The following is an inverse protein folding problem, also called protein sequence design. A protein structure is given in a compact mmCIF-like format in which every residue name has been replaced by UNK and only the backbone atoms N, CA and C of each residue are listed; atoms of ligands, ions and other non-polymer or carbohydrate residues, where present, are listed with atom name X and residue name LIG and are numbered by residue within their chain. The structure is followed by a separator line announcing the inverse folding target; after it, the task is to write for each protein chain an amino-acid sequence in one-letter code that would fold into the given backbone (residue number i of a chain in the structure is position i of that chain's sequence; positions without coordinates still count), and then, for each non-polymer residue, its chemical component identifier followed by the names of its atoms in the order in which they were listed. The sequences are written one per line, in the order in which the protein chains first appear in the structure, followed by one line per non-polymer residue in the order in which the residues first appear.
data_IF_187124416722
#
_entry.id   IF_187124416722
#
_cell.length_a   1.000
_cell.length_b   1.000
_cell.length_c   1.000
_cell.angle_alpha   90.00
_cell.angle_beta   90.00
_cell.angle_gamma   90.00
#
_symmetry.space_group_name_H-M   'P 1'
#
loop_
_entity.id
_entity.type
_entity.pdbx_description
1 polymer ?
#
# COMPACT_ATOMS: atom_id res chain seq x y z
N UNK A 1 8.55 -2.05 17.13
CA UNK A 1 8.27 -2.32 16.39
C UNK A 1 7.19 -1.41 15.90
N UNK A 2 7.78 -0.38 15.25
CA UNK A 2 6.72 0.24 14.05
C UNK A 2 5.85 0.27 13.11
N UNK A 3 4.71 -0.25 13.02
CA UNK A 3 3.76 -0.23 12.49
C UNK A 3 3.58 0.70 11.27
N UNK A 4 3.55 1.72 11.43
CA UNK A 4 3.66 3.00 11.49
C UNK A 4 4.88 2.94 9.77
N UNK A 5 6.23 2.81 10.34
CA UNK A 5 7.18 2.69 9.58
C UNK A 5 6.91 1.24 8.50
N UNK A 6 6.41 0.33 8.77
CA UNK A 6 5.78 -0.95 7.92
C UNK A 6 4.95 0.00 7.07
N UNK A 7 3.86 0.05 7.53
CA UNK A 7 2.82 0.95 6.46
C UNK A 7 3.18 1.76 5.60
N UNK A 8 4.39 2.94 6.20
CA UNK A 8 5.23 3.78 5.17
C UNK A 8 5.40 3.51 3.92
N UNK A 9 6.42 2.05 4.57
CA UNK A 9 7.59 1.74 3.59
C UNK A 9 6.76 0.53 2.31
N UNK A 10 5.45 0.30 2.81
CA UNK A 10 4.74 -0.32 1.64
C UNK A 10 4.48 0.88 0.91
N UNK A 11 3.37 1.81 1.77
CA UNK A 11 2.82 2.66 0.57
C UNK A 11 3.88 3.37 -0.53
N UNK A 12 5.36 3.65 0.13
CA UNK A 12 6.35 4.06 -0.74
C UNK A 12 6.65 3.30 -1.96
N UNK A 13 6.67 1.94 -2.02
CA UNK A 13 6.99 1.48 -2.87
C UNK A 13 5.61 1.51 -3.92
N UNK A 14 4.68 1.14 -3.12
CA UNK A 14 3.50 1.31 -3.94
C UNK A 14 2.91 2.66 -4.60
N UNK A 15 3.32 3.95 -4.21
CA UNK A 15 3.69 5.03 -4.78
C UNK A 15 4.34 5.02 -6.12
N UNK A 16 5.84 4.03 -5.81
CA UNK A 16 6.71 4.13 -7.09
C UNK A 16 5.91 2.69 -8.24
N UNK A 17 5.31 2.04 -8.04
CA UNK A 17 4.57 0.73 -8.12
C UNK A 17 2.98 1.00 -8.37
N UNK A 18 2.33 1.48 -9.52
CA UNK A 18 0.70 1.58 -10.23
C UNK A 18 0.22 0.22 -9.60
N UNK A 19 0.95 -0.76 -9.80
CA UNK A 19 -0.02 -2.18 -9.67
C UNK A 19 0.15 -2.95 -8.42
N UNK A 20 1.28 -2.28 -7.80
CA UNK A 20 1.07 -2.57 -6.25
C UNK A 20 0.31 -1.40 -5.48
N UNK A 21 0.17 -0.51 -6.02
CA UNK A 21 -1.32 0.49 -5.48
C UNK A 21 -2.55 -0.13 -5.57
N UNK A 22 -2.17 -0.63 -6.35
CA UNK A 22 -3.87 -1.22 -6.93
C UNK A 22 -4.04 -2.38 -5.91
N UNK A 23 -3.24 -3.17 -6.28
CA UNK A 23 -3.29 -4.73 -5.62
C UNK A 23 -3.32 -4.25 -3.81
N UNK A 24 -2.79 -3.77 -3.27
CA UNK A 24 -3.27 -2.71 -1.87
C UNK A 24 -4.92 -2.11 -1.76
N UNK A 25 -5.37 -1.43 -2.74
CA UNK A 25 -6.47 -1.00 -2.79
C UNK A 25 -7.92 -1.93 -3.22
N UNK A 26 -7.48 -2.90 -3.67
CA UNK A 26 -8.34 -4.09 -4.03
C UNK A 26 -8.30 -5.44 -2.96
N UNK A 27 -6.67 -5.61 -2.46
CA UNK A 27 -6.92 -7.23 -1.65
C UNK A 27 -5.16 -6.98 -0.84
N UNK A 28 -5.43 -5.63 0.12
CA UNK A 28 -3.73 -5.35 0.88
C UNK A 28 -3.71 -6.31 1.89
N UNK A 29 -4.12 -7.65 2.35
CA UNK A 29 -3.90 -8.49 3.19
C UNK A 29 -2.78 -9.72 2.15
N UNK A 30 -3.29 -9.99 1.41
CA UNK A 30 -2.69 -10.63 0.22
C UNK A 30 -1.69 -10.35 -0.25
N UNK A 31 -1.73 -8.92 -0.75
CA UNK A 31 -0.80 -7.88 -1.30
C UNK A 31 0.11 -7.80 -0.23
N UNK A 32 -0.23 -7.57 0.79
CA UNK A 32 1.04 -7.81 2.09
C UNK A 32 1.84 -8.85 2.33
N UNK A 33 0.79 -10.14 2.49
CA UNK A 33 1.96 -11.13 2.40
C UNK A 33 2.48 -11.57 1.34
N UNK A 34 2.28 -10.86 0.12
CA UNK A 34 3.02 -10.92 -1.35
C UNK A 34 4.75 -10.44 -0.98
N UNK A 35 4.25 -9.11 0.04
CA UNK A 35 5.47 -8.30 -0.11
C UNK A 35 6.48 -9.21 0.48
N UNK A 36 7.63 -9.54 -0.02
CA UNK A 36 8.51 -9.93 0.20
C UNK A 36 9.75 -8.89 0.98
N UNK A 37 10.47 -9.16 1.80
CA UNK A 37 11.22 -8.24 2.51
C UNK A 37 10.80 -7.18 3.43
N UNK A 38 9.29 -7.42 3.88
CA UNK A 38 8.85 -6.51 4.73
C UNK A 38 8.89 -7.66 6.17
N UNK A 39 9.06 -8.01 7.47
CA UNK A 39 8.92 -8.56 8.29
C UNK A 39 7.94 -7.71 8.99
N UNK A 40 6.82 -8.59 8.71
CA UNK A 40 5.94 -8.38 10.01
C UNK A 40 5.25 -9.09 11.24
N UNK A 41 5.20 -8.91 11.96
CA UNK A 41 4.97 -10.12 13.22
C UNK A 41 3.78 -10.50 13.39
N UNK A 42 3.78 -11.67 13.96
CA UNK A 42 2.39 -12.24 13.89
C UNK A 42 1.46 -11.69 15.07
N UNK A 43 0.03 -11.65 14.62
CA UNK A 43 -1.16 -11.09 14.88
C UNK A 43 -1.09 -9.48 14.47
N UNK A 44 0.60 -8.90 13.77
CA UNK A 44 -0.03 -7.33 13.34
C UNK A 44 -0.15 -7.04 12.06
N UNK A 45 -0.40 -8.12 11.38
CA UNK A 45 -0.66 -7.85 9.92
C UNK A 45 -2.20 -7.38 9.81
N UNK A 46 -3.08 -7.55 10.55
CA UNK A 46 -4.14 -6.80 10.65
C UNK A 46 -4.26 -5.24 10.68
N UNK A 47 -3.17 -4.54 11.58
CA UNK A 47 -2.71 -3.60 11.96
C UNK A 47 -2.11 -2.70 10.99
N UNK A 48 -1.60 -3.61 10.38
CA UNK A 48 -0.69 -3.02 8.94
C UNK A 48 -1.57 -3.24 7.74
N UNK A 49 -2.43 -3.64 7.70
CA UNK A 49 -3.55 -3.63 6.39
C UNK A 49 -4.28 -2.96 6.69
N UNK A 50 -5.25 -2.90 8.32
CA UNK A 50 -5.54 -1.58 8.49
C UNK A 50 -4.86 -0.05 8.33
N UNK A 51 -3.82 -0.06 8.75
CA UNK A 51 -2.88 1.35 8.52
C UNK A 51 -2.66 1.26 6.61
N UNK A 52 -2.21 0.99 6.19
CA UNK A 52 -2.33 0.67 4.82
C UNK A 52 -3.78 0.89 4.26
N UNK A 53 -4.78 0.59 4.35
CA UNK A 53 -5.91 0.91 3.92
C UNK A 53 -6.63 2.31 4.32
N UNK A 54 -6.16 2.76 5.79
CA UNK A 54 -5.99 4.37 6.33
C UNK A 54 -5.22 5.35 5.54
N UNK A 55 -3.73 4.51 5.17
CA UNK A 55 -3.17 5.99 4.37
C UNK A 55 -3.34 5.61 2.72
N UNK A 56 -4.14 5.17 2.32
CA UNK A 56 -4.67 4.94 0.74
C UNK A 56 -5.99 5.39 0.64
N UNK A 57 -6.64 5.69 2.03
CA UNK A 57 -8.11 6.22 1.71
C UNK A 57 -7.61 7.80 1.84
N UNK A 58 -6.15 8.32 3.18
CA UNK A 58 -6.17 9.57 2.88
C UNK A 58 -5.17 10.31 2.35
N UNK A 59 -4.62 8.90 1.24
CA UNK A 59 -3.88 10.05 0.14
C UNK A 59 -4.34 10.32 -1.12
N UNK A 60 -5.72 9.32 -0.77
CA UNK A 60 -7.07 9.87 -1.90
C UNK A 60 -6.66 8.44 -3.06
N UNK A 61 -5.96 7.32 -3.25
CA UNK A 61 -5.56 6.62 -4.35
C UNK A 61 -6.88 7.24 -5.62
N UNK A 62 -8.15 7.76 -5.76
CA UNK A 62 -8.55 8.04 -6.96
C UNK A 62 -7.73 8.63 -6.98
N UNK A 63 -7.50 9.81 -6.67
CA UNK A 63 -6.64 11.06 -7.08
C UNK A 63 -5.07 10.69 -7.84
N UNK A 64 -4.17 10.25 -7.01
CA UNK A 64 -3.13 9.60 -7.05
C UNK A 64 -2.93 8.19 -8.79
N UNK A 65 -4.40 7.54 -8.38
CA UNK A 65 -4.07 6.43 -9.98
C UNK A 65 -4.97 7.45 -10.74
N UNK A 66 -5.59 8.16 -10.78
CA UNK A 66 -6.40 9.55 -11.97
C UNK A 66 -4.99 9.60 -12.80
N UNK A 67 -4.30 10.42 -11.66
CA UNK A 67 -2.86 11.48 -12.22
C UNK A 67 -2.29 10.43 -12.53
N UNK A 68 -1.98 8.85 -11.86
CA UNK A 68 -0.80 7.99 -12.54
C UNK A 68 -0.92 7.59 -13.71
N UNK A 69 -2.49 7.42 -14.09
CA UNK A 69 -3.11 6.73 -14.93
C UNK A 69 -2.82 8.32 -16.42
N UNK A 70 -3.36 9.40 -16.01
CA UNK A 70 -2.90 10.37 -17.11
C UNK A 70 -1.33 10.38 -17.51
N UNK A 71 -0.33 10.19 -16.54
CA UNK A 71 1.26 10.36 -16.43
C UNK A 71 1.33 9.10 -17.80
N UNK A 72 0.92 8.27 -17.30
CA UNK A 72 1.39 6.65 -18.33
C UNK A 72 0.48 6.78 -19.58
N UNK A 73 -0.72 7.80 -20.22
CA UNK A 73 -1.28 7.92 -21.23
C UNK A 73 -0.85 9.30 -22.24
N UNK A 74 0.14 9.58 -21.94
CA UNK A 74 1.52 10.34 -22.51
C UNK A 74 2.45 9.83 -23.67
#
# INVERSE_FOLDING_TARGET
MDITKIVTDIINKAKADPELLSNLAKDPEKTIEGLTGIDIPDGQLDSVVEGVKTQIAKVGISNAMDKLGDLFKN
#
